data_IF_065496630127
#
_entry.id   IF_065496630127
#
_cell.length_a   1.000
_cell.length_b   1.000
_cell.length_c   1.000
_cell.angle_alpha   90.00
_cell.angle_beta   90.00
_cell.angle_gamma   90.00
#
_symmetry.space_group_name_H-M   'P 1'
#
loop_
_entity.id
_entity.type
_entity.pdbx_description
1 polymer ?
#
# COMPACT_ATOMS: atom_id res chain seq x y z
N UNK A 1 39.61 35.51 27.57
CA UNK A 1 40.62 34.84 27.16
C UNK A 1 40.55 33.50 27.28
N UNK A 2 40.64 32.94 25.38
CA UNK A 2 42.49 32.54 24.73
C UNK A 2 42.47 31.74 25.50
N UNK A 3 42.88 29.74 25.21
CA UNK A 3 43.46 29.44 24.17
C UNK A 3 42.68 28.35 23.05
N UNK A 4 42.85 28.66 21.95
CA UNK A 4 44.14 28.37 21.15
C UNK A 4 45.18 26.96 21.05
N UNK A 5 44.96 26.10 20.11
CA UNK A 5 46.32 25.02 19.61
C UNK A 5 45.43 23.82 19.49
N UNK A 6 45.60 23.61 18.04
CA UNK A 6 46.06 23.44 17.14
C UNK A 6 47.17 22.17 17.06
N UNK A 7 46.81 20.84 16.38
CA UNK A 7 48.19 20.51 15.29
C UNK A 7 48.78 19.60 15.95
N UNK A 8 49.12 18.56 15.33
CA UNK A 8 50.00 17.42 15.05
C UNK A 8 49.07 16.06 13.55
N UNK A 9 49.34 16.55 12.62
CA UNK A 9 50.52 16.34 11.65
C UNK A 9 51.09 15.03 12.08
N UNK A 10 51.19 14.25 10.36
CA UNK A 10 51.63 13.82 9.88
C UNK A 10 52.21 12.00 9.96
N UNK A 11 52.28 11.11 8.98
CA UNK A 11 52.78 10.40 8.36
C UNK A 11 52.58 9.45 7.30
N UNK A 12 52.15 9.12 6.34
CA UNK A 12 53.42 8.69 5.33
C UNK A 12 53.74 7.20 5.75
N UNK A 13 53.86 6.27 4.81
CA UNK A 13 53.82 5.72 3.21
C UNK A 13 54.00 4.48 3.17
N UNK A 14 53.06 4.06 2.06
CA UNK A 14 53.91 3.46 1.03
C UNK A 14 53.05 2.51 0.22
N UNK A 15 52.84 3.27 -1.26
CA UNK A 15 52.47 2.75 -2.67
C UNK A 15 53.43 1.44 -3.08
N UNK A 16 53.00 0.69 -2.87
CA UNK A 16 53.95 -0.16 -3.46
C UNK A 16 53.07 -0.94 -4.86
N UNK A 17 53.25 -0.47 -5.90
CA UNK A 17 52.68 -0.86 -7.12
C UNK A 17 53.43 -2.31 -7.28
N UNK A 18 52.48 -3.09 -7.77
CA UNK A 18 52.99 -4.95 -8.51
C UNK A 18 51.52 -4.94 -9.60
N UNK A 19 51.92 -5.47 -10.42
CA UNK A 19 51.20 -5.94 -11.85
C UNK A 19 50.00 -6.56 -12.24
N UNK A 20 49.59 -6.41 -13.26
CA UNK A 20 48.76 -6.60 -13.70
C UNK A 20 48.43 -7.74 -13.83
N UNK A 21 47.54 -8.67 -13.30
CA UNK A 21 47.52 -9.77 -13.68
C UNK A 21 45.73 -10.43 -14.05
N UNK A 22 45.92 -10.72 -15.64
CA UNK A 22 44.84 -10.87 -16.41
C UNK A 22 44.38 -12.14 -15.89
N UNK A 23 42.55 -11.45 -14.87
CA UNK A 23 41.95 -13.18 -14.47
C UNK A 23 40.86 -12.81 -15.29
N UNK A 24 40.68 -14.12 -16.23
CA UNK A 24 39.61 -14.43 -17.01
C UNK A 24 38.53 -14.29 -15.94
N UNK A 25 37.67 -13.66 -16.86
CA UNK A 25 36.08 -12.81 -16.99
C UNK A 25 35.41 -14.52 -17.09
N UNK A 26 35.10 -15.70 -16.38
CA UNK A 26 34.02 -16.34 -16.68
C UNK A 26 33.51 -17.33 -15.29
N UNK A 27 32.36 -17.46 -15.38
CA UNK A 27 31.67 -17.91 -14.00
C UNK A 27 31.06 -16.94 -12.70
N UNK A 28 31.11 -15.95 -12.36
CA UNK A 28 31.43 -15.19 -11.17
C UNK A 28 29.80 -14.50 -11.55
N UNK A 29 29.26 -14.26 -12.65
CA UNK A 29 27.84 -13.44 -12.81
C UNK A 29 26.72 -14.64 -12.67
N UNK A 30 26.55 -15.93 -13.29
CA UNK A 30 25.60 -16.99 -12.60
C UNK A 30 24.83 -16.82 -10.89
N UNK A 31 26.03 -16.62 -9.95
CA UNK A 31 25.39 -16.54 -8.68
C UNK A 31 24.67 -15.49 -7.91
N UNK A 32 24.10 -14.36 -8.89
CA UNK A 32 23.40 -12.89 -8.48
C UNK A 32 21.73 -13.31 -9.24
N UNK A 33 22.06 -14.03 -9.41
CA UNK A 33 20.36 -14.37 -9.81
C UNK A 33 19.27 -15.31 -9.02
N UNK A 34 20.46 -16.42 -8.98
CA UNK A 34 20.16 -17.26 -7.63
C UNK A 34 19.31 -16.86 -6.77
N UNK A 35 20.51 -15.93 -6.13
CA UNK A 35 20.33 -15.30 -4.46
C UNK A 35 19.03 -14.25 -5.01
N UNK A 36 18.62 -13.47 -6.04
CA UNK A 36 17.52 -12.81 -6.02
C UNK A 36 16.38 -13.57 -5.85
N UNK A 37 16.40 -15.03 -6.16
CA UNK A 37 14.95 -15.53 -6.97
C UNK A 37 15.07 -15.79 -5.41
N UNK A 38 15.58 -16.75 -4.71
CA UNK A 38 15.68 -16.90 -3.18
C UNK A 38 14.71 -15.92 -2.46
N UNK A 39 15.33 -14.85 -2.25
CA UNK A 39 14.75 -13.67 -1.50
C UNK A 39 13.48 -13.46 -1.88
N UNK A 40 13.15 -12.93 -3.14
CA UNK A 40 12.22 -12.94 -3.90
C UNK A 40 10.90 -13.55 -3.49
N UNK A 41 11.12 -14.73 -3.75
CA UNK A 41 10.66 -16.20 -3.38
C UNK A 41 10.28 -16.25 -1.80
N UNK A 42 11.25 -15.92 -0.81
CA UNK A 42 10.98 -15.94 1.19
C UNK A 42 10.27 -14.63 0.64
N UNK A 43 10.14 -13.52 0.32
CA UNK A 43 9.44 -12.40 0.41
C UNK A 43 7.83 -12.77 0.27
N UNK A 44 7.73 -13.13 -0.65
CA UNK A 44 6.54 -13.79 -1.41
C UNK A 44 6.13 -14.70 -0.60
N UNK A 45 6.72 -16.02 -0.17
CA UNK A 45 5.99 -16.94 1.19
C UNK A 45 5.80 -16.24 2.17
N UNK A 46 6.55 -15.49 2.81
CA UNK A 46 6.29 -14.42 4.15
C UNK A 46 4.78 -13.59 3.74
N UNK A 47 4.81 -12.92 3.04
CA UNK A 47 3.68 -11.84 2.33
C UNK A 47 2.51 -13.09 1.99
N UNK A 48 2.74 -13.89 1.37
CA UNK A 48 1.59 -15.10 1.25
C UNK A 48 0.91 -15.84 2.75
N UNK A 49 2.29 -16.13 3.05
CA UNK A 49 1.46 -16.47 4.96
C UNK A 49 1.72 -15.68 5.63
N UNK A 50 1.95 -14.34 5.32
CA UNK A 50 0.91 -13.25 6.08
C UNK A 50 -0.55 -12.87 5.71
N UNK A 51 -0.49 -12.48 4.29
CA UNK A 51 -1.99 -12.81 3.37
C UNK A 51 -2.34 -13.53 3.80
N UNK A 52 -2.33 -15.12 3.96
CA UNK A 52 -3.26 -15.53 4.43
C UNK A 52 -3.38 -15.72 5.79
N UNK A 53 -2.80 -15.41 6.88
CA UNK A 53 -2.63 -15.01 8.18
C UNK A 53 -3.93 -14.30 8.12
N UNK A 54 -3.64 -12.65 7.59
CA UNK A 54 -4.66 -11.61 7.77
C UNK A 54 -5.50 -12.19 6.88
N UNK A 55 -5.68 -12.87 6.00
CA UNK A 55 -7.18 -13.67 5.68
C UNK A 55 -7.57 -14.82 6.24
N UNK A 56 -7.23 -14.96 7.11
CA UNK A 56 -7.30 -16.69 7.63
C UNK A 56 -8.29 -15.77 8.91
N UNK A 57 -7.61 -14.69 9.98
CA UNK A 57 -8.21 -14.03 10.58
C UNK A 57 -9.41 -12.80 10.57
N UNK A 58 -9.59 -12.63 8.99
CA UNK A 58 -10.67 -11.96 7.91
C UNK A 58 -11.61 -12.62 8.23
N UNK A 59 -11.61 -14.45 7.61
CA UNK A 59 -12.31 -15.25 7.11
C UNK A 59 -12.89 -15.52 8.53
N UNK A 60 -12.51 -15.66 9.96
CA UNK A 60 -12.92 -15.96 10.76
C UNK A 60 -13.83 -14.63 11.29
N UNK A 61 -13.56 -13.37 10.92
CA UNK A 61 -14.62 -11.84 11.24
C UNK A 61 -15.27 -11.60 10.33
N UNK A 62 -15.43 -12.28 8.87
CA UNK A 62 -16.22 -11.86 8.10
C UNK A 62 -17.13 -13.41 7.87
N UNK A 63 -17.99 -13.39 8.38
CA UNK A 63 -19.67 -14.36 8.16
C UNK A 63 -19.99 -14.19 6.76
N UNK A 64 -19.19 -14.99 5.90
CA UNK A 64 -19.39 -14.70 4.64
C UNK A 64 -20.86 -15.17 4.36
N UNK A 65 -21.91 -14.93 3.88
CA UNK A 65 -23.18 -14.90 3.18
C UNK A 65 -22.65 -15.84 1.78
N UNK A 66 -23.20 -16.83 1.87
CA UNK A 66 -22.62 -18.04 0.85
C UNK A 66 -22.50 -17.62 0.01
N UNK A 67 -21.25 -16.76 -0.64
CA UNK A 67 -21.48 -15.99 -2.17
C UNK A 67 -21.29 -17.39 -3.31
N UNK A 68 -22.30 -17.05 -4.10
CA UNK A 68 -21.94 -18.44 -5.26
C UNK A 68 -20.79 -18.68 -5.71
N UNK A 69 -20.56 -20.01 -6.01
CA UNK A 69 -19.64 -20.87 -5.97
C UNK A 69 -19.12 -20.17 -7.21
N UNK A 70 -17.92 -19.40 -6.98
CA UNK A 70 -16.46 -19.54 -8.00
C UNK A 70 -16.75 -20.80 -8.55
N UNK A 71 -16.59 -20.78 -9.76
CA UNK A 71 -16.38 -22.42 -10.07
C UNK A 71 -14.61 -22.59 -10.21
N UNK A 72 -14.28 -23.70 -9.44
CA UNK A 72 -13.66 -24.25 -9.64
C UNK A 72 -12.92 -25.14 -10.66
N UNK A 73 -12.81 -24.75 -11.78
CA UNK A 73 -12.31 -24.81 -12.90
C UNK A 73 -10.43 -24.77 -12.74
N UNK A 74 -10.12 -25.89 -11.97
CA UNK A 74 -8.81 -26.08 -11.99
C UNK A 74 -8.28 -26.73 -13.38
N UNK A 75 -8.00 -25.62 -14.24
CA UNK A 75 -7.29 -25.86 -15.57
C UNK A 75 -6.00 -25.45 -15.45
N UNK A 76 -4.95 -27.07 -15.71
CA UNK A 76 -4.02 -26.68 -16.05
C UNK A 76 -2.84 -25.88 -16.08
N UNK A 77 -1.37 -25.95 -15.31
CA UNK A 77 -0.65 -24.95 -15.26
C UNK A 77 0.10 -24.31 -16.58
N UNK A 78 0.14 -22.92 -16.73
CA UNK A 78 0.60 -23.02 -18.29
C UNK A 78 2.43 -22.52 -17.87
N UNK A 79 2.58 -23.30 -18.55
CA UNK A 79 4.23 -22.81 -18.63
C UNK A 79 4.71 -21.84 -19.35
N UNK A 80 3.74 -19.93 -19.48
CA UNK A 80 3.88 -19.52 -20.17
C UNK A 80 4.16 -18.33 -19.42
N UNK A 81 4.42 -18.28 -18.51
CA UNK A 81 4.61 -17.34 -17.63
C UNK A 81 3.94 -15.83 -17.50
N UNK A 82 2.11 -16.71 -17.14
CA UNK A 82 1.57 -15.71 -17.15
C UNK A 82 1.59 -15.59 -15.33
N UNK A 83 0.99 -13.83 -15.11
CA UNK A 83 1.07 -13.38 -13.87
C UNK A 83 -0.12 -14.20 -13.31
N UNK A 84 0.31 -14.64 -11.90
CA UNK A 84 -0.61 -15.61 -11.25
C UNK A 84 -1.22 -14.50 -10.34
N UNK A 85 -2.72 -14.45 -9.81
CA UNK A 85 -3.43 -13.57 -8.93
C UNK A 85 -2.61 -13.41 -7.83
N UNK A 86 -2.16 -12.74 -7.05
CA UNK A 86 -1.92 -12.77 -5.32
C UNK A 86 -3.13 -12.46 -4.74
N UNK A 87 -4.01 -11.29 -5.12
CA UNK A 87 -4.99 -10.94 -3.87
C UNK A 87 -6.16 -10.04 -5.15
N UNK A 88 -7.56 -10.36 -4.59
CA UNK A 88 -8.77 -9.82 -5.33
C UNK A 88 -9.40 -9.23 -3.67
N UNK A 89 -9.50 -8.06 -3.64
CA UNK A 89 -10.18 -7.67 -2.45
C UNK A 89 -11.95 -7.57 -2.96
N UNK A 90 -12.76 -7.72 -1.74
CA UNK A 90 -14.02 -7.24 -1.90
C UNK A 90 -14.61 -6.40 -2.72
N UNK A 91 -13.86 -5.37 -2.70
CA UNK A 91 -13.93 -3.83 -3.55
C UNK A 91 -13.27 -3.88 -4.86
N UNK A 92 -13.06 -4.86 -5.56
CA UNK A 92 -12.71 -5.40 -6.40
C UNK A 92 -10.97 -4.67 -7.02
N UNK A 93 -11.00 -4.23 -6.24
CA UNK A 93 -8.91 -4.19 -6.24
C UNK A 93 -8.39 -5.72 -6.24
N UNK A 94 -7.55 -5.82 -7.32
CA UNK A 94 -6.44 -7.00 -7.95
C UNK A 94 -5.01 -6.85 -7.84
N UNK A 95 -4.48 -7.66 -7.19
CA UNK A 95 -3.30 -7.36 -6.93
C UNK A 95 -2.68 -8.88 -7.70
N UNK A 96 -1.95 -8.64 -9.66
CA UNK A 96 -1.31 -10.07 -9.75
C UNK A 96 0.33 -10.00 -9.99
N UNK A 97 0.59 -11.04 -9.55
CA UNK A 97 2.33 -10.93 -9.66
C UNK A 97 2.61 -11.61 -10.46
N UNK A 98 3.69 -11.43 -11.52
CA UNK A 98 4.17 -12.20 -12.57
C UNK A 98 5.59 -12.46 -11.94
N UNK A 99 5.84 -14.02 -11.60
CA UNK A 99 6.98 -15.00 -11.74
C UNK A 99 8.14 -14.66 -11.81
N UNK A 100 7.60 -13.84 -13.32
CA UNK A 100 8.93 -13.56 -14.46
C UNK A 100 9.73 -12.06 -14.05
N UNK A 101 9.03 -11.16 -14.36
CA UNK A 101 9.59 -9.99 -13.70
C UNK A 101 9.76 -9.63 -12.18
N UNK A 102 9.09 -10.56 -11.45
CA UNK A 102 9.01 -9.94 -9.82
C UNK A 102 7.96 -8.95 -9.28
N UNK A 103 7.11 -8.22 -10.59
CA UNK A 103 6.71 -6.94 -10.26
C UNK A 103 4.83 -7.66 -9.93
N UNK A 104 4.86 -6.89 -8.74
CA UNK A 104 3.13 -6.64 -8.62
C UNK A 104 2.65 -5.88 -9.22
N UNK A 105 1.30 -6.23 -9.73
CA UNK A 105 0.86 -5.12 -10.49
C UNK A 105 -0.40 -4.71 -10.10
N UNK A 106 -1.10 -3.59 -10.15
CA UNK A 106 -2.64 -3.38 -9.03
C UNK A 106 -3.13 -2.72 -10.13
N UNK A 107 -4.56 -3.82 -10.05
CA UNK A 107 -5.77 -2.83 -10.66
C UNK A 107 -7.25 -2.52 -10.22
N UNK A 108 -7.85 -1.91 -10.73
CA UNK A 108 -9.07 -2.16 -9.72
C UNK A 108 -10.48 -2.29 -11.10
N UNK A 109 -10.58 -3.35 -10.90
CA UNK A 109 -12.58 -3.32 -11.60
C UNK A 109 -13.11 -2.36 -11.21
N UNK A 110 -12.95 -1.42 -12.19
CA UNK A 110 -14.17 0.13 -12.76
C UNK A 110 -15.21 -0.73 -13.26
N UNK A 111 -15.25 -2.05 -13.36
CA UNK A 111 -16.87 -2.67 -13.97
C UNK A 111 -17.98 -2.08 -12.94
N UNK A 112 -17.65 -1.99 -11.60
CA UNK A 112 -18.73 -2.12 -10.08
C UNK A 112 -19.00 -0.73 -10.21
N UNK A 113 -18.39 0.43 -10.64
CA UNK A 113 -18.52 1.59 -10.70
C UNK A 113 -19.78 2.34 -11.61
N UNK A 114 -19.74 1.70 -13.23
CA UNK A 114 -20.50 1.63 -14.46
C UNK A 114 -21.91 1.32 -13.95
N UNK A 115 -22.51 0.65 -13.76
CA UNK A 115 -23.43 -0.68 -13.80
C UNK A 115 -24.83 -0.21 -12.93
N UNK A 116 -24.08 1.12 -11.64
CA UNK A 116 -25.36 2.13 -11.26
C UNK A 116 -26.09 3.47 -12.47
N UNK A 117 -24.54 3.96 -12.76
CA UNK A 117 -25.02 5.01 -13.89
C UNK A 117 -25.62 4.32 -15.13
N UNK A 118 -25.82 3.01 -15.10
CA UNK A 118 -26.60 2.86 -16.40
C UNK A 118 -28.27 2.51 -16.21
N UNK A 119 -28.57 2.63 -14.92
CA UNK A 119 -29.55 1.91 -14.52
C UNK A 119 -30.66 3.20 -14.70
N UNK A 120 -30.54 4.12 -15.20
CA UNK A 120 -31.43 5.05 -16.08
C UNK A 120 -31.90 6.49 -14.64
N UNK A 121 -31.25 6.61 -14.25
CA UNK A 121 -31.29 8.15 -13.76
C UNK A 121 -30.58 9.26 -14.71
N UNK A 122 -31.25 9.94 -15.34
CA UNK A 122 -31.31 11.22 -16.27
C UNK A 122 -30.52 11.65 -15.21
N UNK A 123 -28.87 11.54 -15.04
CA UNK A 123 -28.42 13.14 -14.91
C UNK A 123 -27.77 13.95 -15.59
N UNK A 124 -28.59 15.01 -15.29
CA UNK A 124 -29.13 16.34 -16.51
C UNK A 124 -27.52 16.89 -16.69
N UNK A 125 -27.14 16.87 -18.11
CA UNK A 125 -26.05 16.76 -19.42
C UNK A 125 -25.50 18.34 -19.02
N UNK A 126 -24.73 18.68 -17.36
CA UNK A 126 -24.45 20.04 -17.19
C UNK A 126 -23.27 20.26 -16.17
N UNK A 127 -22.35 19.10 -16.24
CA UNK A 127 -20.84 19.08 -15.68
C UNK A 127 -19.98 18.52 -16.52
N UNK A 128 -19.47 19.27 -17.62
CA UNK A 128 -18.56 18.52 -18.75
C UNK A 128 -17.06 19.11 -18.58
N UNK A 129 -16.87 19.00 -16.98
CA UNK A 129 -15.31 18.73 -16.29
C UNK A 129 -15.36 17.65 -15.25
N UNK A 130 -14.41 16.82 -15.63
CA UNK A 130 -13.73 15.69 -15.10
C UNK A 130 -13.23 16.31 -13.80
N UNK A 131 -14.14 16.36 -12.63
CA UNK A 131 -13.40 16.90 -11.32
C UNK A 131 -12.49 15.79 -10.95
N UNK A 132 -11.42 15.72 -11.23
CA UNK A 132 -9.89 15.43 -10.27
C UNK A 132 -9.87 15.47 -9.17
N UNK A 133 -9.68 14.85 -8.07
CA UNK A 133 -9.80 15.16 -6.67
C UNK A 133 -8.67 14.48 -6.53
N UNK A 134 -7.79 15.34 -5.90
CA UNK A 134 -6.55 15.01 -4.38
C UNK A 134 -7.27 14.67 -3.25
N UNK A 135 -6.43 13.69 -3.11
CA UNK A 135 -6.93 13.05 -1.80
C UNK A 135 -5.49 13.10 -0.88
N UNK A 136 -5.76 13.04 0.20
CA UNK A 136 -5.10 12.61 1.42
C UNK A 136 -5.63 12.00 2.50
N UNK A 137 -4.91 10.51 3.11
CA UNK A 137 -5.39 9.48 3.54
C UNK A 137 -4.86 9.70 4.60
N UNK A 138 -4.91 10.22 6.21
CA UNK A 138 -4.32 9.92 7.38
C UNK A 138 -5.09 9.49 8.55
N UNK A 139 -4.74 8.57 9.72
CA UNK A 139 -5.45 8.57 11.03
C UNK A 139 -5.78 10.00 11.76
N UNK A 140 -6.92 10.60 11.57
CA UNK A 140 -7.24 11.41 12.29
C UNK A 140 -8.30 11.49 13.05
N UNK A 141 -7.96 11.37 14.34
CA UNK A 141 -9.48 10.29 15.28
C UNK A 141 -10.70 11.54 15.23
N UNK A 142 -11.77 10.90 15.10
CA UNK A 142 -13.17 11.48 15.37
C UNK A 142 -13.37 12.37 13.43
N UNK A 143 -12.80 11.36 12.79
CA UNK A 143 -12.97 12.45 11.55
C UNK A 143 -13.44 10.85 10.51
N UNK A 144 -13.24 11.23 9.05
CA UNK A 144 -13.86 9.96 7.94
C UNK A 144 -12.38 9.45 7.40
N UNK A 145 -10.80 10.52 8.07
CA UNK A 145 -9.33 10.01 7.59
C UNK A 145 -9.29 10.67 6.54
N UNK A 146 -10.34 10.60 5.59
CA UNK A 146 -10.43 11.30 4.05
C UNK A 146 -10.48 12.87 3.44
N UNK A 147 -9.08 13.17 3.23
CA UNK A 147 -9.22 14.77 2.95
C UNK A 147 -9.13 15.31 1.71
N UNK A 148 -9.70 16.08 1.33
CA UNK A 148 -9.23 16.73 0.23
C UNK A 148 -7.65 17.53 0.62
N UNK A 149 -7.03 17.36 -0.56
CA UNK A 149 -5.53 17.72 -1.15
C UNK A 149 -6.06 19.28 -1.06
N UNK A 150 -4.91 20.42 -0.09
CA UNK A 150 -5.39 21.77 -0.06
C UNK A 150 -4.49 22.25 -1.06
N UNK A 151 -3.37 21.23 -1.39
CA UNK A 151 -2.48 21.57 -2.37
C UNK A 151 -3.57 21.21 -3.97
N UNK A 152 -4.18 20.90 -4.14
CA UNK A 152 -4.83 20.69 -5.43
C UNK A 152 -6.27 21.44 -5.87
N UNK A 153 -5.86 22.08 -6.90
CA UNK A 153 -6.81 23.39 -6.83
C UNK A 153 -8.25 23.06 -7.39
N UNK A 154 -8.35 21.92 -7.86
CA UNK A 154 -10.02 21.11 -8.56
C UNK A 154 -10.51 20.97 -7.77
N UNK A 155 -9.94 20.81 -6.01
CA UNK A 155 -10.47 20.20 -5.07
C UNK A 155 -12.24 21.64 -4.86
N UNK A 156 -12.88 21.14 -4.16
CA UNK A 156 -13.78 21.86 -3.69
C UNK A 156 -12.41 22.92 -2.23
N UNK A 157 -13.13 24.29 -2.62
CA UNK A 157 -12.57 25.46 -1.94
C UNK A 157 -13.54 25.66 -0.21
N UNK A 158 -14.55 25.24 -0.07
CA UNK A 158 -15.43 25.16 1.33
C UNK A 158 -15.62 24.22 2.16
N UNK A 159 -14.49 23.41 1.52
CA UNK A 159 -14.56 21.77 2.11
C UNK A 159 -13.38 20.61 2.23
N UNK A 160 -12.48 20.74 3.47
CA UNK A 160 -11.52 20.44 3.68
C UNK A 160 -10.96 18.76 4.05
N UNK A 161 -12.08 18.05 4.75
CA UNK A 161 -12.66 16.48 4.91
C UNK A 161 -13.62 16.06 3.82
N UNK A 162 -13.47 15.11 3.58
CA UNK A 162 -14.65 14.32 2.91
C UNK A 162 -15.53 13.38 3.97
N UNK A 163 -16.70 13.67 4.05
CA UNK A 163 -17.57 13.15 4.92
C UNK A 163 -17.94 11.96 4.70
N UNK A 164 -18.53 10.92 6.16
CA UNK A 164 -18.68 9.58 5.35
C UNK A 164 -19.69 9.40 4.26
N UNK A 165 -20.75 10.77 4.78
CA UNK A 165 -22.07 10.30 3.29
C UNK A 165 -21.65 11.07 1.81
N UNK A 166 -20.56 11.60 1.96
CA UNK A 166 -19.49 11.45 0.45
C UNK A 166 -19.22 10.45 0.03
N UNK A 167 -18.21 9.68 1.67
CA UNK A 167 -17.82 8.36 0.70
C UNK A 167 -18.42 7.57 0.05
N UNK A 168 -19.65 7.16 1.14
CA UNK A 168 -20.86 6.44 0.32
C UNK A 168 -21.70 6.35 -0.73
N UNK A 169 -21.66 8.03 -0.80
CA UNK A 169 -22.42 8.41 -2.29
C UNK A 169 -21.52 8.43 -3.91
N UNK A 170 -20.32 8.55 -3.28
CA UNK A 170 -19.25 8.57 -4.25
C UNK A 170 -18.81 7.51 -4.87
N UNK A 171 -18.51 6.40 -3.22
CA UNK A 171 -17.71 5.22 -3.69
C UNK A 171 -18.52 4.00 -2.86
N UNK A 172 -19.59 4.01 -2.87
CA UNK A 172 -20.47 3.13 -2.53
C UNK A 172 -20.18 1.47 -2.77
N UNK A 173 -19.14 1.33 -3.12
CA UNK A 173 -18.22 -0.31 -3.38
C UNK A 173 -17.59 -0.22 -2.07
N UNK A 174 -16.74 1.07 -2.10
CA UNK A 174 -15.58 0.52 -1.07
C UNK A 174 -16.24 1.32 0.41
N UNK A 175 -16.78 2.17 0.57
CA UNK A 175 -17.50 2.66 1.27
C UNK A 175 -17.57 1.82 2.90
N UNK A 176 -18.03 0.60 2.65
CA UNK A 176 -18.28 -0.09 4.15
C UNK A 176 -16.91 -0.77 4.33
N UNK A 177 -16.08 -1.07 3.45
CA UNK A 177 -14.67 -1.60 3.90
C UNK A 177 -13.63 -0.13 4.50
N UNK A 178 -14.41 0.53 3.58
CA UNK A 178 -13.30 1.79 4.28
C UNK A 178 -13.55 2.17 5.75
N UNK A 179 -15.19 2.49 6.02
CA UNK A 179 -15.42 2.77 7.35
C UNK A 179 -15.09 2.30 8.38
N UNK A 180 -15.42 0.33 8.08
CA UNK A 180 -14.95 -0.76 8.98
C UNK A 180 -13.17 -0.90 9.41
N UNK A 181 -12.67 -0.24 8.35
CA UNK A 181 -10.63 -0.27 8.68
C UNK A 181 -10.64 1.61 9.49
N UNK A 182 -11.33 2.14 9.23
CA UNK A 182 -11.70 3.81 10.20
C UNK A 182 -11.71 3.75 11.76
N UNK A 183 -13.12 2.24 11.51
CA UNK A 183 -13.69 1.77 12.96
C UNK A 183 -12.92 1.10 13.81
N UNK A 184 -11.58 0.28 13.16
CA UNK A 184 -10.57 -0.22 13.34
C UNK A 184 -9.56 0.19 14.47
N UNK A 185 -9.03 1.40 13.86
CA UNK A 185 -8.38 2.52 14.41
C UNK A 185 -9.10 3.46 15.52
N UNK A 186 -10.23 3.84 15.35
CA UNK A 186 -10.83 4.40 16.22
C UNK A 186 -11.27 3.50 17.27
N UNK A 187 -11.62 2.40 17.40
CA UNK A 187 -11.58 0.94 18.82
C UNK A 187 -10.21 1.17 19.21
N UNK A 188 -9.36 0.99 18.77
CA UNK A 188 -8.25 0.80 18.79
C UNK A 188 -7.34 2.11 20.13
N UNK A 189 -7.62 3.61 19.04
CA UNK A 189 -7.56 4.45 19.88
C UNK A 189 -7.77 4.80 21.46
N UNK A 190 -8.99 4.44 21.36
CA UNK A 190 -10.08 3.98 22.62
C UNK A 190 -9.77 3.10 23.55
N UNK A 191 -8.94 2.02 23.01
CA UNK A 191 -8.54 0.95 24.14
C UNK A 191 -7.47 1.11 24.48
N UNK A 192 -6.30 1.95 23.61
CA UNK A 192 -5.31 2.25 24.69
C UNK A 192 -5.31 4.13 25.47
N UNK A 193 -6.63 4.63 25.16
CA UNK A 193 -7.14 5.90 26.09
C UNK A 193 -5.93 6.68 25.52
N UNK A 194 -5.76 6.51 23.94
CA UNK A 194 -5.36 7.99 23.59
C UNK A 194 -6.27 9.29 23.49
N UNK A 195 -7.74 8.84 23.77
CA UNK A 195 -8.93 9.91 23.78
C UNK A 195 -8.48 10.82 24.90
N UNK A 196 -7.95 10.15 25.74
CA UNK A 196 -8.31 10.50 27.29
C UNK A 196 -6.44 11.08 27.38
N UNK A 197 -5.27 11.34 26.21
CA UNK A 197 -4.14 11.44 26.41
C UNK A 197 -3.05 10.69 26.77
N UNK A 198 -3.07 9.36 27.03
CA UNK A 198 -2.32 8.37 27.40
C UNK A 198 -1.43 8.52 26.79
N UNK A 199 -1.16 9.20 25.59
CA UNK A 199 0.39 9.36 24.70
C UNK A 199 -0.03 8.16 24.09
N UNK A 200 0.06 6.88 24.63
CA UNK A 200 0.52 5.35 23.69
C UNK A 200 0.25 5.24 22.32
N UNK A 201 0.13 4.30 21.38
CA UNK A 201 0.11 4.10 19.94
C UNK A 201 -1.01 3.43 20.08
N UNK A 202 -2.31 3.71 19.19
CA UNK A 202 -2.98 2.65 18.81
C UNK A 202 -3.08 1.68 18.51
N UNK A 203 -2.00 1.09 18.39
CA UNK A 203 -1.50 -0.63 18.58
C UNK A 203 -0.27 -0.90 19.21
N UNK A 204 -0.45 -1.72 20.38
CA UNK A 204 0.25 -1.77 20.80
C UNK A 204 1.59 -3.35 19.79
N UNK A 205 0.73 -3.77 18.85
CA UNK A 205 1.18 -5.27 18.49
C UNK A 205 1.74 -4.68 17.26
N UNK A 206 2.89 -4.81 16.78
CA UNK A 206 3.11 -4.06 15.92
C UNK A 206 2.85 -5.00 14.17
N UNK A 207 2.61 -6.57 14.43
CA UNK A 207 1.55 -7.09 13.47
C UNK A 207 0.33 -6.48 13.20
N UNK A 208 -0.61 -6.30 13.95
CA UNK A 208 -1.72 -5.82 14.11
C UNK A 208 -2.05 -4.15 13.55
N UNK A 209 -1.02 -3.35 13.61
CA UNK A 209 -0.42 -1.97 12.99
C UNK A 209 -0.52 -2.36 11.67
N UNK A 210 0.57 -3.54 11.51
CA UNK A 210 0.90 -3.37 9.75
C UNK A 210 -0.08 -3.75 8.95
N UNK A 211 -0.91 -4.61 9.53
CA UNK A 211 -1.99 -5.17 9.06
C UNK A 211 -2.95 -4.14 8.65
N UNK A 212 -3.21 -3.45 9.52
CA UNK A 212 -3.69 -2.20 9.56
C UNK A 212 -3.72 -1.26 8.41
N UNK A 213 -2.45 -0.52 8.21
CA UNK A 213 -1.94 0.02 7.45
C UNK A 213 -1.11 -0.44 6.02
N UNK A 214 -1.62 -1.75 5.91
CA UNK A 214 -1.89 -2.30 4.47
C UNK A 214 -3.13 -2.44 4.26
N UNK A 215 -4.10 -2.48 5.09
CA UNK A 215 -5.83 -2.78 4.16
C UNK A 215 -5.74 -1.29 4.32
N UNK A 216 -5.35 0.32 4.86
CA UNK A 216 -5.12 1.32 4.48
C UNK A 216 -4.33 1.84 3.02
N UNK A 217 -3.82 1.07 3.09
CA UNK A 217 -2.55 1.20 1.57
C UNK A 217 -3.39 0.89 0.59
N UNK A 218 -3.94 -0.44 0.37
CA UNK A 218 -4.90 -1.02 -0.56
C UNK A 218 -5.96 -0.38 -0.65
N UNK A 219 -6.70 0.67 0.48
CA UNK A 219 -8.00 1.34 -0.19
C UNK A 219 -7.56 2.52 -1.13
N UNK A 220 -5.65 3.36 -0.45
CA UNK A 220 -5.29 4.22 -1.18
C UNK A 220 -5.23 4.19 -2.65
N UNK A 221 -4.85 2.99 -2.77
CA UNK A 221 -4.34 2.15 -4.19
C UNK A 221 -5.71 1.87 -4.68
N UNK A 222 -7.27 1.47 -4.34
CA UNK A 222 -8.33 1.76 -5.24
C UNK A 222 -8.87 3.10 -5.46
N UNK A 223 -8.75 3.84 -4.83
CA UNK A 223 -9.23 5.24 -4.64
C UNK A 223 -8.11 5.89 -5.95
N UNK A 224 -6.89 5.65 -5.81
CA UNK A 224 -5.74 6.49 -6.92
C UNK A 224 -6.22 5.92 -8.22
N UNK A 225 -7.07 4.71 -8.36
CA UNK A 225 -7.30 3.64 -9.80
C UNK A 225 -8.62 4.49 -10.12
N UNK A 226 -9.70 5.70 -9.37
CA UNK A 226 -10.74 6.06 -10.12
C UNK A 226 -10.87 6.99 -11.18
N UNK A 227 -11.62 7.28 -11.78
CA UNK A 227 -11.49 8.38 -13.11
C UNK A 227 -11.71 9.59 -12.17
N UNK A 228 -12.45 9.39 -11.62
CA UNK A 228 -12.40 11.11 -10.55
C UNK A 228 -11.18 11.41 -9.41
N UNK A 229 -10.16 10.67 -9.99
CA UNK A 229 -9.20 10.88 -8.59
C UNK A 229 -7.86 10.99 -9.15
N UNK A 230 -6.97 12.23 -9.04
CA UNK A 230 -5.90 12.33 -9.73
C UNK A 230 -4.90 11.53 -9.11
N UNK A 231 -4.90 11.58 -7.53
CA UNK A 231 -3.81 11.55 -6.62
C UNK A 231 -4.30 11.02 -5.23
N UNK A 232 -3.78 10.25 -4.27
CA UNK A 232 -3.92 9.72 -2.96
C UNK A 232 -2.47 10.19 -2.39
N UNK A 233 -2.67 10.90 -1.33
CA UNK A 233 -1.48 10.70 -0.23
C UNK A 233 -1.51 9.98 0.76
N UNK A 234 -1.27 9.08 1.18
CA UNK A 234 -1.39 8.27 2.09
C UNK A 234 -0.28 8.28 3.18
N UNK A 235 -0.82 8.57 4.52
CA UNK A 235 0.16 9.08 4.98
C UNK A 235 0.48 8.45 6.45
N UNK A 236 1.14 8.06 6.73
CA UNK A 236 1.50 7.07 8.12
C UNK A 236 2.82 7.84 9.19
N UNK A 237 2.89 7.39 10.08
CA UNK A 237 4.05 7.36 11.13
C UNK A 237 5.21 7.62 10.42
N UNK A 238 5.30 5.94 9.87
CA UNK A 238 6.27 5.73 9.33
C UNK A 238 6.90 6.88 7.70
N UNK A 239 5.71 6.97 7.12
CA UNK A 239 6.00 7.86 6.05
C UNK A 239 4.89 7.97 5.31
N UNK A 240 5.02 9.00 4.05
CA UNK A 240 3.92 8.86 3.00
C UNK A 240 4.26 8.42 1.80
N UNK A 241 3.35 7.99 1.16
CA UNK A 241 3.21 7.36 0.03
C UNK A 241 2.01 8.18 -0.80
N UNK A 242 2.89 9.01 -2.03
CA UNK A 242 1.82 8.91 -2.93
C UNK A 242 1.08 8.15 -4.28
N UNK A 243 -0.02 7.84 -4.29
CA UNK A 243 -0.67 6.37 -5.30
C UNK A 243 -1.19 7.37 -6.00
N UNK A 244 -0.76 7.57 -7.72
CA UNK A 244 -1.75 8.11 -8.27
C UNK A 244 -1.56 6.50 -9.38
N UNK A 245 -1.95 6.54 -10.54
CA UNK A 245 -2.28 5.77 -11.97
C UNK A 245 -1.09 5.25 -12.37
N UNK A 246 0.08 6.01 -12.24
CA UNK A 246 1.24 5.57 -13.09
C UNK A 246 2.18 4.99 -12.05
N UNK A 247 2.21 6.13 -10.58
CA UNK A 247 2.87 5.22 -9.57
C UNK A 247 2.50 4.05 -8.66
N UNK A 248 1.60 3.73 -8.54
CA UNK A 248 1.06 2.84 -7.71
C UNK A 248 1.87 1.77 -7.72
N UNK A 249 2.30 1.10 -8.64
CA UNK A 249 2.72 -0.32 -8.66
C UNK A 249 4.45 -0.31 -7.85
N UNK A 250 4.69 1.14 -8.20
CA UNK A 250 6.45 1.03 -7.48
C UNK A 250 5.84 1.76 -6.27
N UNK A 251 5.09 2.23 -6.04
CA UNK A 251 4.77 2.53 -4.63
C UNK A 251 4.53 1.85 -3.62
N UNK A 252 3.71 0.71 -4.46
CA UNK A 252 3.25 -0.39 -3.22
C UNK A 252 4.17 -1.39 -3.17
N UNK A 253 5.30 -1.50 -3.91
CA UNK A 253 6.45 -2.25 -3.72
C UNK A 253 7.61 -1.54 -2.45
N UNK A 254 7.44 -0.50 -2.64
CA UNK A 254 8.06 0.67 -1.57
C UNK A 254 7.66 0.40 0.06
N UNK A 255 6.53 1.02 -0.45
CA UNK A 255 5.34 0.27 0.99
C UNK A 255 5.71 -0.89 1.59
N UNK A 256 5.80 -1.80 0.84
CA UNK A 256 5.67 -3.31 1.31
C UNK A 256 7.13 -3.83 2.15
N UNK A 257 8.27 -3.15 1.35
CA UNK A 257 9.23 -3.24 1.59
C UNK A 257 9.38 -2.64 3.34
N UNK A 258 8.88 -1.36 3.28
CA UNK A 258 9.24 -0.45 4.93
C UNK A 258 8.25 -1.09 5.56
N UNK A 259 6.78 -2.29 5.76
CA UNK A 259 6.06 -2.64 6.41
C UNK A 259 7.15 -4.61 6.92
N UNK A 260 7.61 -4.70 6.28
CA UNK A 260 8.94 -5.68 6.16
C UNK A 260 9.74 -5.41 6.68
N UNK A 261 10.27 -4.42 6.79
CA UNK A 261 11.39 -3.89 7.77
C UNK A 261 10.80 -3.18 8.82
N UNK A 262 9.80 -3.03 9.21
CA UNK A 262 8.90 -2.98 10.52
C UNK A 262 8.77 -4.27 11.66
N UNK A 263 8.25 -4.70 10.61
CA UNK A 263 8.12 -6.21 11.11
C UNK A 263 9.28 -6.88 11.92
N UNK A 264 10.06 -7.10 10.92
CA UNK A 264 11.71 -7.23 11.44
C UNK A 264 12.29 -6.39 12.34
N UNK A 265 11.75 -5.67 12.94
CA UNK A 265 12.52 -4.56 13.84
C UNK A 265 12.32 -4.92 15.10
N UNK A 266 10.57 -5.63 15.17
CA UNK A 266 10.18 -5.99 16.62
C UNK A 266 10.61 -7.58 16.95
N UNK A 267 10.87 -8.01 16.39
CA UNK A 267 11.18 -9.40 16.57
C UNK A 267 12.92 -9.13 17.09
N UNK A 268 13.22 -8.65 17.20
CA UNK A 268 14.95 -8.27 17.79
C UNK A 268 14.76 -7.65 19.09
#
# INVERSE_FOLDING_TARGET
MTETMSSTLGQNINLKSRSPDRHNLSDREITGTRSLFKLVRGYLSGLVAHLKSIVQRCIYMIAWPKSPVLDENVTDVPESGEPSLLLLTAYGLRLDYSNISGIITVYADSRSHLQKIKSGEKMEAGITTSTRYGYRIFPDWQTSYLWYDPLWPQNPSDESHVDEKTIEDRYPTLAPFYLAWRDVYERAFEQQGCDMGSGLEPFPDTADRVAWEVEGFLIACWLGLQDDTEQVLYTLPTGTYQIDMKTKDLVLRQFLIDEDNLLRRDDR
#
